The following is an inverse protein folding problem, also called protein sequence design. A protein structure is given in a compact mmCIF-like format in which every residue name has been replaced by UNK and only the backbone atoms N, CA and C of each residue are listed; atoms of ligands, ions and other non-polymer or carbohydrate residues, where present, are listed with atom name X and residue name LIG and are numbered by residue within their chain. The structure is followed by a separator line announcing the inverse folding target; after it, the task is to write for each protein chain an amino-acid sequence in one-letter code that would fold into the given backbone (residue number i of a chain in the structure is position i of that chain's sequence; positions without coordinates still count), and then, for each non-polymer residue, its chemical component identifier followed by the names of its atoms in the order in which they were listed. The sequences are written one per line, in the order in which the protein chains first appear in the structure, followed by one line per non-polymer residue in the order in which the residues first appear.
data_IF_511809108675
#
_entry.id   IF_511809108675
#
_cell.length_a   1.000
_cell.length_b   1.000
_cell.length_c   1.000
_cell.angle_alpha   90.00
_cell.angle_beta   90.00
_cell.angle_gamma   90.00
#
_symmetry.space_group_name_H-M   'P 1'
#
loop_
_entity.id
_entity.type
_entity.pdbx_description
1 polymer ?
#
# COMPACT_ATOMS: atom_id res chain seq x y z
N UNK A 1 16.84 -18.03 1.71
CA UNK A 1 17.17 -19.24 0.12
C UNK A 1 16.69 -20.13 0.07
N UNK A 2 16.21 -21.08 1.12
CA UNK A 2 15.27 -22.42 1.01
C UNK A 2 13.77 -22.12 0.46
N UNK A 3 13.02 -20.90 0.61
CA UNK A 3 11.65 -21.32 -0.55
C UNK A 3 12.14 -20.98 -1.79
N UNK A 4 13.31 -20.87 -1.86
CA UNK A 4 13.37 -20.45 -3.62
C UNK A 4 13.94 -21.61 -4.41
N UNK A 5 14.76 -22.31 -3.29
CA UNK A 5 14.98 -23.74 -3.38
C UNK A 5 13.74 -24.51 -3.91
N UNK A 6 12.67 -24.21 -2.80
CA UNK A 6 11.74 -25.70 -3.11
C UNK A 6 10.57 -25.12 -3.96
N UNK A 7 10.30 -23.95 -4.07
CA UNK A 7 9.65 -23.43 -5.45
C UNK A 7 10.63 -23.44 -7.04
N UNK A 8 11.90 -23.58 -6.89
CA UNK A 8 12.37 -24.11 -7.92
C UNK A 8 12.56 -25.36 -8.72
N UNK A 9 12.88 -26.04 -7.26
CA UNK A 9 12.51 -27.36 -8.06
C UNK A 9 11.27 -27.94 -8.05
N UNK A 10 10.24 -28.04 -6.89
CA UNK A 10 8.95 -27.95 -7.70
C UNK A 10 8.51 -27.23 -8.88
N UNK A 11 8.48 -26.27 -9.21
CA UNK A 11 8.44 -26.11 -11.14
C UNK A 11 9.51 -26.45 -12.03
N UNK A 12 10.50 -26.86 -11.55
CA UNK A 12 11.29 -27.40 -12.87
C UNK A 12 10.96 -29.17 -13.12
N UNK A 13 10.71 -30.19 -11.64
CA UNK A 13 9.55 -31.17 -11.50
C UNK A 13 8.31 -31.03 -11.99
N UNK A 14 7.27 -29.72 -12.42
CA UNK A 14 6.07 -29.52 -12.58
C UNK A 14 6.61 -29.43 -14.16
N UNK A 15 7.70 -28.80 -15.33
CA UNK A 15 8.14 -28.80 -16.18
C UNK A 15 8.94 -30.37 -16.68
N UNK A 16 9.10 -30.71 -16.07
CA UNK A 16 10.10 -32.43 -16.61
C UNK A 16 8.48 -33.08 -16.63
N UNK A 17 8.16 -33.09 -15.95
CA UNK A 17 6.55 -33.54 -15.96
C UNK A 17 5.47 -33.15 -17.16
N UNK A 18 5.09 -32.31 -17.10
CA UNK A 18 4.60 -31.63 -18.31
C UNK A 18 4.91 -32.10 -19.59
N UNK A 19 6.32 -31.87 -19.87
CA UNK A 19 7.51 -32.17 -21.13
C UNK A 19 7.72 -33.54 -21.41
N UNK A 20 7.27 -34.58 -20.41
CA UNK A 20 7.15 -36.31 -20.55
C UNK A 20 5.75 -36.08 -21.25
N UNK A 21 4.99 -35.69 -20.47
CA UNK A 21 3.39 -36.30 -20.86
C UNK A 21 2.75 -35.52 -22.26
N UNK A 22 3.42 -34.24 -22.83
CA UNK A 22 3.14 -33.84 -24.11
C UNK A 22 4.12 -34.86 -24.88
N UNK A 23 5.28 -35.08 -24.62
CA UNK A 23 6.30 -36.00 -25.67
C UNK A 23 5.77 -37.83 -25.66
N UNK A 24 4.54 -37.77 -24.57
CA UNK A 24 4.32 -39.23 -24.51
C UNK A 24 2.54 -38.87 -25.32
N UNK A 25 2.25 -37.99 -25.48
CA UNK A 25 1.05 -37.37 -26.42
C UNK A 25 1.39 -37.69 -27.83
N UNK A 26 2.70 -36.98 -27.71
CA UNK A 26 3.22 -37.14 -29.46
C UNK A 26 3.35 -38.05 -30.42
N UNK A 27 3.85 -39.21 -29.45
CA UNK A 27 4.70 -40.51 -29.90
C UNK A 27 3.58 -41.32 -29.94
N UNK A 28 2.55 -41.43 -29.08
CA UNK A 28 1.61 -42.43 -29.00
C UNK A 28 0.29 -42.05 -30.22
N UNK A 29 -0.26 -43.46 -30.42
CA UNK A 29 -0.92 -43.86 -32.07
C UNK A 29 -2.26 -43.37 -31.82
N UNK A 30 -2.98 -43.26 -32.71
CA UNK A 30 -4.63 -42.45 -32.37
C UNK A 30 -5.60 -43.18 -31.31
N UNK A 31 -5.42 -44.29 -31.21
CA UNK A 31 -6.22 -44.84 -30.53
C UNK A 31 -5.66 -45.21 -28.95
N UNK A 32 -4.46 -44.67 -28.12
CA UNK A 32 -4.46 -44.71 -26.88
C UNK A 32 -3.76 -43.31 -26.30
N UNK A 33 -4.23 -42.20 -27.30
CA UNK A 33 -3.98 -40.56 -26.65
C UNK A 33 -4.81 -40.24 -25.77
N UNK A 34 -5.64 -40.84 -25.17
CA UNK A 34 -7.00 -40.33 -24.43
C UNK A 34 -6.24 -40.44 -22.66
N UNK A 35 -5.29 -41.41 -22.07
CA UNK A 35 -4.96 -41.12 -21.35
C UNK A 35 -3.99 -40.63 -21.05
N UNK A 36 -2.87 -40.03 -21.87
CA UNK A 36 -2.03 -39.21 -21.48
C UNK A 36 -2.29 -37.52 -22.34
N UNK A 37 -3.11 -37.53 -23.14
CA UNK A 37 -4.30 -36.20 -23.10
C UNK A 37 -4.52 -35.88 -21.50
N UNK A 38 -5.46 -36.71 -20.85
CA UNK A 38 -6.17 -36.41 -19.53
C UNK A 38 -4.59 -36.23 -18.34
N UNK A 39 -3.86 -36.95 -18.37
CA UNK A 39 -2.41 -36.67 -17.33
C UNK A 39 -1.96 -35.25 -17.80
N UNK A 40 -1.90 -34.85 -19.10
CA UNK A 40 -1.09 -33.48 -19.72
C UNK A 40 -1.91 -31.98 -19.01
N UNK A 41 -3.63 -32.73 -18.93
CA UNK A 41 -4.45 -31.17 -18.97
C UNK A 41 -4.39 -31.51 -17.43
N UNK A 42 -4.24 -32.77 -16.26
CA UNK A 42 -4.50 -32.78 -15.28
C UNK A 42 -3.32 -32.12 -14.46
N UNK A 43 -2.20 -32.02 -15.52
CA UNK A 43 -0.97 -31.30 -15.15
C UNK A 43 -0.88 -29.57 -15.17
N UNK A 44 -1.74 -29.75 -16.19
CA UNK A 44 -1.67 -27.94 -16.83
C UNK A 44 -2.69 -27.17 -15.97
N UNK A 45 -3.86 -28.01 -15.37
CA UNK A 45 -5.09 -27.47 -14.60
C UNK A 45 -4.07 -27.64 -12.99
N UNK A 46 -3.63 -28.14 -12.42
CA UNK A 46 -2.44 -28.11 -11.19
C UNK A 46 -1.55 -26.90 -11.39
N UNK A 47 -0.71 -26.66 -12.52
CA UNK A 47 -0.14 -25.44 -12.53
C UNK A 47 -0.66 -24.05 -12.39
N UNK A 48 -1.71 -24.16 -13.37
CA UNK A 48 -2.60 -23.13 -13.33
C UNK A 48 -3.38 -22.96 -12.20
N UNK A 49 -3.68 -23.37 -11.32
CA UNK A 49 -4.16 -23.35 -10.12
C UNK A 49 -3.51 -22.70 -9.21
N UNK A 50 -2.02 -23.05 -9.40
CA UNK A 50 -1.38 -22.70 -8.18
C UNK A 50 -0.91 -20.77 -8.39
N UNK A 51 -1.19 -20.85 -9.86
CA UNK A 51 -0.53 -19.30 -10.41
C UNK A 51 -2.04 -18.62 -10.60
N UNK A 52 -2.86 -19.17 -10.62
CA UNK A 52 -4.80 -18.46 -10.09
C UNK A 52 -4.73 -18.08 -8.69
N UNK A 53 -4.47 -18.96 -8.02
CA UNK A 53 -4.47 -18.54 -6.55
C UNK A 53 -3.64 -17.24 -5.91
N UNK A 54 -2.14 -17.87 -6.33
CA UNK A 54 -1.26 -16.77 -5.97
C UNK A 54 -1.41 -15.91 -6.46
N UNK A 55 -2.15 -15.17 -7.76
CA UNK A 55 -2.59 -13.97 -8.36
C UNK A 55 -3.34 -13.48 -7.70
N UNK A 56 -5.02 -14.26 -7.48
CA UNK A 56 -5.57 -13.75 -6.42
C UNK A 56 -5.44 -13.17 -4.92
N UNK A 57 -4.50 -14.50 -4.38
CA UNK A 57 -4.36 -13.44 -3.12
C UNK A 57 -3.25 -12.17 -2.96
N UNK A 58 -2.23 -11.81 -4.05
CA UNK A 58 -1.89 -11.06 -4.38
C UNK A 58 -2.71 -9.79 -5.01
N UNK A 59 -3.97 -10.02 -5.82
CA UNK A 59 -4.97 -9.00 -5.71
C UNK A 59 -5.27 -8.47 -4.12
N UNK A 60 -5.86 -9.40 -3.41
CA UNK A 60 -6.97 -9.56 -2.27
C UNK A 60 -5.77 -9.06 -1.15
N UNK A 61 -4.19 -8.98 -1.05
CA UNK A 61 -3.25 -8.18 -0.08
C UNK A 61 -3.45 -6.38 -0.78
N UNK A 62 -3.55 -6.68 -2.07
CA UNK A 62 -2.75 -4.98 -2.56
C UNK A 62 -4.57 -4.37 -2.40
N UNK A 63 -5.54 -5.16 -2.29
CA UNK A 63 -6.77 -4.02 -1.74
C UNK A 63 -7.18 -3.89 -0.73
N UNK A 64 -7.11 -4.95 0.24
CA UNK A 64 -6.45 -4.72 1.94
C UNK A 64 -5.65 -3.63 2.40
N UNK A 65 -4.62 -3.67 1.40
CA UNK A 65 -3.86 -2.44 1.86
C UNK A 65 -4.60 -1.18 1.70
N UNK A 66 -5.13 -1.29 0.44
CA UNK A 66 -5.58 0.28 0.15
C UNK A 66 -6.42 0.42 0.64
N UNK A 67 -7.72 -0.38 1.11
CA UNK A 67 -8.64 0.01 2.23
C UNK A 67 -8.67 0.53 3.53
N UNK A 68 -7.28 -0.36 3.80
CA UNK A 68 -6.14 -0.15 5.18
C UNK A 68 -6.00 1.37 4.98
N UNK A 69 -5.41 1.75 4.42
CA UNK A 69 -4.47 2.81 3.66
C UNK A 69 -5.53 4.52 3.92
N UNK A 70 -6.76 3.94 2.71
CA UNK A 70 -8.30 4.82 2.83
C UNK A 70 -8.36 5.05 3.95
N UNK A 71 -8.85 4.19 5.12
CA UNK A 71 -9.61 3.99 6.06
C UNK A 71 -8.51 4.97 7.27
N UNK A 72 -7.29 4.94 6.85
CA UNK A 72 -6.34 5.69 8.11
C UNK A 72 -5.92 7.10 7.34
N UNK A 73 -6.35 7.30 6.14
CA UNK A 73 -6.41 8.90 5.85
C UNK A 73 -7.45 9.66 6.00
N UNK A 74 -9.03 8.64 5.87
CA UNK A 74 -10.20 9.18 6.51
C UNK A 74 -10.11 9.51 8.16
N UNK A 75 -8.83 8.72 8.78
CA UNK A 75 -9.36 9.15 10.39
C UNK A 75 -8.15 10.12 10.83
N UNK A 76 -7.32 10.23 9.52
CA UNK A 76 -5.94 11.72 9.91
C UNK A 76 -6.90 12.52 9.16
N UNK A 77 -7.82 12.80 8.24
CA UNK A 77 -8.59 14.07 8.07
C UNK A 77 -9.41 14.15 9.11
N UNK A 78 -10.22 13.37 9.37
CA UNK A 78 -10.95 13.59 10.94
C UNK A 78 -10.24 14.18 12.13
N UNK A 79 -8.92 13.92 12.32
CA UNK A 79 -8.01 14.59 13.47
C UNK A 79 -7.67 15.60 12.68
N UNK A 80 -7.77 15.93 11.48
CA UNK A 80 -7.03 17.59 11.35
C UNK A 80 -8.09 18.50 10.98
N UNK A 81 -9.44 17.76 11.18
CA UNK A 81 -10.59 18.50 11.24
C UNK A 81 -11.08 19.09 12.89
N UNK A 82 -10.27 18.26 13.41
CA UNK A 82 -10.85 18.80 15.01
C UNK A 82 -10.46 19.86 15.46
N UNK A 83 -11.28 20.07 16.76
CA UNK A 83 -10.97 21.53 17.12
C UNK A 83 -9.67 22.15 17.38
N UNK A 84 -8.88 20.99 18.00
CA UNK A 84 -7.57 21.22 18.09
C UNK A 84 -6.32 22.08 17.13
N UNK A 85 -6.78 22.18 16.08
CA UNK A 85 -6.60 22.23 14.56
C UNK A 85 -6.99 23.32 13.69
N UNK A 86 -8.02 24.00 14.24
CA UNK A 86 -9.03 24.85 13.52
C UNK A 86 -8.17 26.32 13.63
N UNK A 87 -8.52 26.74 12.91
CA UNK A 87 -8.53 28.62 13.10
C UNK A 87 -8.92 29.31 14.42
N UNK A 88 -10.01 28.62 15.14
CA UNK A 88 -10.38 28.95 16.53
C UNK A 88 -10.35 28.43 17.41
N UNK A 89 -8.89 27.70 17.67
CA UNK A 89 -8.87 26.81 18.37
C UNK A 89 -8.53 27.61 19.89
N UNK A 90 -8.63 27.25 20.97
CA UNK A 90 -8.67 27.72 22.14
C UNK A 90 -6.80 28.28 22.12
N UNK A 91 -6.35 29.46 22.54
CA UNK A 91 -4.87 29.58 23.15
C UNK A 91 -4.34 28.36 24.21
N UNK A 92 -3.47 28.97 24.16
CA UNK A 92 -2.55 27.59 25.87
C UNK A 92 -2.48 26.48 25.52
N UNK A 93 -2.12 25.82 26.76
CA UNK A 93 -1.38 24.68 26.25
C UNK A 93 -2.68 23.22 26.49
N UNK A 94 -2.12 23.02 25.48
CA UNK A 94 -2.52 21.42 25.03
C UNK A 94 -2.01 20.42 24.29
N UNK A 95 -2.88 19.44 24.26
CA UNK A 95 -2.18 18.02 23.94
C UNK A 95 -2.91 17.83 22.52
N UNK A 96 -1.39 17.40 21.28
CA UNK A 96 -2.25 17.29 20.11
C UNK A 96 -2.61 16.01 19.73
N UNK A 97 -3.39 15.55 18.86
CA UNK A 97 -3.75 13.87 18.77
C UNK A 97 -2.50 13.80 17.60
N UNK A 98 -2.24 12.32 17.62
CA UNK A 98 -1.03 11.95 16.65
C UNK A 98 -1.86 11.35 15.17
N UNK A 99 -1.30 11.82 14.07
CA UNK A 99 -1.33 11.30 12.59
C UNK A 99 -1.15 9.78 12.98
N UNK A 100 -1.77 8.89 12.25
CA UNK A 100 -1.62 7.55 11.83
C UNK A 100 -0.49 7.38 10.64
N UNK A 101 0.11 6.36 10.67
CA UNK A 101 1.27 6.33 9.71
C UNK A 101 1.45 4.48 9.50
N UNK A 102 0.40 3.63 10.32
CA UNK A 102 0.46 1.44 10.51
C UNK A 102 0.16 1.45 9.08
N UNK A 103 -0.72 1.57 8.73
CA UNK A 103 -1.36 1.35 7.68
C UNK A 103 -0.37 1.26 6.23
N UNK A 104 0.25 2.47 6.14
CA UNK A 104 0.87 2.78 5.01
C UNK A 104 2.58 2.17 5.27
N UNK A 105 2.83 1.82 6.44
CA UNK A 105 3.98 1.37 6.81
C UNK A 105 4.09 -0.31 6.87
N UNK A 106 3.04 -0.47 6.83
CA UNK A 106 2.33 -1.68 6.46
C UNK A 106 2.19 -2.43 5.27
N UNK A 107 1.87 -1.91 4.63
CA UNK A 107 1.81 -1.62 2.96
C UNK A 107 2.85 -1.74 2.18
N UNK A 108 4.05 -0.99 3.19
CA UNK A 108 5.18 -1.13 2.40
C UNK A 108 6.19 -2.18 2.79
N UNK A 109 5.82 -2.94 4.59
CA UNK A 109 6.64 -3.51 5.09
C UNK A 109 6.11 -4.95 4.29
N UNK A 110 4.80 -5.26 3.56
CA UNK A 110 4.25 -6.11 3.66
C UNK A 110 4.39 -6.41 1.92
N UNK A 111 5.08 -5.62 0.98
CA UNK A 111 5.00 -5.44 -0.58
C UNK A 111 3.52 -5.49 -1.14
N UNK A 112 2.50 -5.44 -0.54
CA UNK A 112 1.23 -5.31 -1.05
C UNK A 112 1.27 -4.33 -2.43
N UNK A 113 1.74 -3.46 -2.54
CA UNK A 113 2.42 -2.41 -3.52
C UNK A 113 3.39 -2.48 -4.24
N UNK A 114 2.59 -3.32 -5.80
CA UNK A 114 4.34 -3.07 -6.58
C UNK A 114 4.69 -2.26 -7.27
N UNK A 115 6.00 -1.89 -7.10
CA UNK A 115 6.76 -0.92 -7.74
C UNK A 115 6.39 -0.26 -9.11
N UNK A 116 6.16 -1.87 -9.99
CA UNK A 116 5.48 -1.75 -11.28
C UNK A 116 4.31 -1.31 -11.40
N UNK A 117 3.44 -1.27 -11.24
CA UNK A 117 1.76 -0.98 -11.07
C UNK A 117 1.64 0.51 -10.35
N UNK A 118 2.42 0.29 -9.08
CA UNK A 118 1.62 1.55 -8.31
C UNK A 118 2.68 2.43 -7.89
N UNK A 119 4.05 2.78 -9.00
CA UNK A 119 5.02 3.84 -8.61
C UNK A 119 4.67 4.99 -7.89
N UNK A 120 3.38 5.99 -8.75
CA UNK A 120 3.14 7.14 -7.91
C UNK A 120 2.34 7.10 -6.80
N UNK A 121 1.54 6.05 -6.78
CA UNK A 121 0.96 5.81 -4.91
C UNK A 121 2.03 5.81 -3.95
N UNK A 122 3.24 4.63 -4.55
CA UNK A 122 4.04 4.37 -3.67
C UNK A 122 5.05 6.03 -3.11
N UNK A 123 5.21 6.80 -4.04
CA UNK A 123 6.02 7.84 -4.07
C UNK A 123 4.70 8.82 -3.26
N UNK A 124 3.86 9.09 -3.52
CA UNK A 124 2.32 10.18 -2.58
C UNK A 124 3.00 9.45 -1.17
N UNK A 125 2.44 7.97 -1.21
CA UNK A 125 2.95 7.58 0.28
C UNK A 125 3.58 7.42 1.36
N UNK A 126 5.42 7.63 0.45
CA UNK A 126 6.12 8.06 1.26
C UNK A 126 6.07 9.64 1.46
N UNK A 127 5.76 10.37 0.64
CA UNK A 127 5.45 12.21 0.88
C UNK A 127 5.13 12.14 2.25
N UNK A 128 3.49 11.43 2.11
CA UNK A 128 2.88 11.49 2.86
C UNK A 128 3.41 11.30 4.66
N UNK A 129 4.26 9.89 4.43
CA UNK A 129 4.71 9.08 5.78
C UNK A 129 5.68 9.86 6.16
N UNK A 130 6.68 10.96 5.25
CA UNK A 130 7.67 11.61 5.11
C UNK A 130 6.84 13.21 6.30
N UNK A 131 6.03 13.27 5.75
CA UNK A 131 5.26 15.18 6.13
C UNK A 131 4.26 14.66 7.96
N UNK A 132 3.68 13.44 7.78
CA UNK A 132 3.01 12.84 9.61
C UNK A 132 4.49 12.60 10.29
N UNK A 133 4.93 11.97 9.73
CA UNK A 133 6.54 11.76 10.93
C UNK A 133 7.16 12.99 10.75
N UNK A 134 6.85 14.38 10.41
CA UNK A 134 7.20 15.38 10.83
C UNK A 134 6.75 16.21 11.85
N UNK A 135 5.24 16.49 11.32
CA UNK A 135 4.28 17.06 12.03
C UNK A 135 3.98 16.31 13.61
N UNK A 136 4.47 14.78 13.61
CA UNK A 136 4.56 14.19 14.83
C UNK A 136 5.39 14.29 15.83
N UNK A 137 6.61 14.91 15.11
CA UNK A 137 7.65 14.95 15.82
C UNK A 137 7.58 16.25 16.53
N UNK A 138 7.10 17.16 15.55
CA UNK A 138 7.30 18.68 16.29
C UNK A 138 6.14 19.10 17.39
N UNK A 139 4.58 18.29 16.78
CA UNK A 139 3.67 18.14 18.19
C UNK A 139 4.48 17.80 19.65
N UNK A 140 5.25 16.19 19.28
CA UNK A 140 5.78 15.70 20.82
C UNK A 140 6.75 17.16 21.20
N UNK A 141 7.69 17.80 20.38
CA UNK A 141 8.48 18.89 20.84
C UNK A 141 7.95 20.13 21.53
N UNK A 142 7.09 20.20 20.63
CA UNK A 142 6.05 21.69 21.20
C UNK A 142 5.39 21.39 22.55
N UNK A 143 4.62 20.09 22.62
CA UNK A 143 3.96 19.81 23.84
C UNK A 143 5.05 19.67 24.94
N UNK A 144 6.19 19.11 24.99
CA UNK A 144 7.46 19.05 25.58
C UNK A 144 7.52 20.39 26.36
N UNK A 145 8.00 21.00 25.67
CA UNK A 145 8.31 22.38 25.78
C UNK A 145 7.43 23.64 26.38
N UNK A 146 5.69 23.30 26.13
CA UNK A 146 4.93 24.03 26.40
C UNK A 146 4.44 23.42 27.74
N UNK A 147 4.84 22.26 27.73
CA UNK A 147 4.54 21.65 30.06
C UNK A 147 5.66 22.07 30.68
N UNK A 148 6.60 21.68 29.75
CA UNK A 148 8.19 21.72 30.87
C UNK A 148 8.85 23.55 30.96
N UNK A 149 8.52 24.65 29.75
CA UNK A 149 8.80 25.58 29.92
C UNK A 149 8.23 26.57 29.62
N UNK A 150 7.95 26.61 28.36
CA UNK A 150 7.34 27.70 27.98
C UNK A 150 6.05 28.79 29.05
N UNK A 151 6.46 29.82 28.49
CA UNK A 151 5.57 30.67 29.13
C UNK A 151 3.94 30.65 28.11
N UNK A 152 2.97 31.52 28.71
CA UNK A 152 2.04 31.80 27.93
C UNK A 152 2.48 32.56 26.58
N UNK A 153 3.22 33.41 26.51
CA UNK A 153 2.91 33.85 25.09
C UNK A 153 3.98 33.13 23.96
N UNK A 154 5.19 32.17 25.02
CA UNK A 154 5.81 31.38 23.67
C UNK A 154 4.82 30.14 23.12
N UNK A 155 3.63 29.55 24.05
CA UNK A 155 3.01 28.28 23.50
C UNK A 155 2.04 29.31 22.63
N UNK A 156 1.74 30.37 22.34
CA UNK A 156 0.60 30.68 21.30
C UNK A 156 1.25 31.27 20.04
N UNK A 157 2.59 31.84 20.56
CA UNK A 157 3.80 31.80 19.21
C UNK A 157 4.13 30.34 18.26
N UNK A 158 3.90 28.59 18.75
CA UNK A 158 4.03 27.59 18.71
C UNK A 158 2.88 27.22 18.26
N UNK A 159 1.50 27.80 18.70
CA UNK A 159 0.30 27.36 17.96
C UNK A 159 0.48 28.35 16.33
N UNK A 160 0.85 29.16 16.85
CA UNK A 160 0.60 30.15 15.30
C UNK A 160 1.48 29.30 13.99
N UNK A 161 2.83 29.38 14.57
CA UNK A 161 3.84 28.41 13.51
C UNK A 161 3.22 27.20 13.36
N UNK A 162 2.44 26.60 14.30
CA UNK A 162 1.97 25.14 13.69
C UNK A 162 0.57 25.63 12.77
N UNK A 163 -0.07 26.29 13.19
CA UNK A 163 -1.34 26.82 12.14
C UNK A 163 -0.77 27.22 10.36
N UNK A 164 0.16 27.64 10.56
CA UNK A 164 0.72 27.88 9.24
C UNK A 164 1.33 26.53 8.34
N UNK A 165 1.87 25.85 8.98
CA UNK A 165 2.15 24.38 8.53
C UNK A 165 0.66 23.34 8.20
N UNK A 166 -0.38 23.37 8.84
CA UNK A 166 -1.20 22.15 8.61
C UNK A 166 -2.05 22.31 7.72
N UNK A 167 -2.05 23.63 6.76
CA UNK A 167 -2.64 23.80 5.33
C UNK A 167 -1.65 22.99 4.39
N UNK A 168 -0.50 22.71 4.31
CA UNK A 168 0.82 21.58 3.82
C UNK A 168 0.39 20.36 3.71
N UNK A 169 -0.55 19.76 5.13
CA UNK A 169 0.13 18.30 5.45
C UNK A 169 -1.69 18.16 5.28
N UNK A 170 -3.14 19.11 5.23
CA UNK A 170 -3.63 18.74 4.19
C UNK A 170 -3.80 18.83 2.99
N UNK A 171 -3.17 19.49 2.42
CA UNK A 171 -3.09 19.61 0.74
C UNK A 171 -2.46 18.25 0.12
N UNK A 172 -1.45 17.97 1.31
CA UNK A 172 -0.39 15.88 0.70
C UNK A 172 -1.70 15.33 1.13
N UNK A 173 -2.96 15.44 2.09
CA UNK A 173 -3.42 14.23 2.32
C UNK A 173 -4.43 14.17 1.52
N UNK A 174 -5.11 15.67 0.95
CA UNK A 174 -6.17 15.62 -0.25
C UNK A 174 -5.58 14.85 -1.61
N UNK A 175 -4.01 15.16 -1.91
CA UNK A 175 -3.51 14.80 -3.45
C UNK A 175 -3.42 13.46 -3.18
N UNK A 176 -3.47 12.73 -1.94
CA UNK A 176 -3.23 11.13 -1.98
C UNK A 176 -4.39 10.54 -1.73
N UNK A 177 -5.53 10.98 -1.71
CA UNK A 177 -7.32 10.77 -1.59
C UNK A 177 -7.56 10.79 -3.04
N UNK A 178 -7.16 12.04 -3.49
CA UNK A 178 -7.57 12.21 -4.87
C UNK A 178 -6.93 10.91 -5.77
N UNK A 179 -5.58 10.86 -5.15
CA UNK A 179 -5.26 10.22 -6.08
C UNK A 179 -5.91 8.76 -6.09
N UNK A 180 -6.05 7.90 -4.97
CA UNK A 180 -6.77 7.34 -4.62
C UNK A 180 -8.20 6.80 -4.98
N UNK A 181 -9.10 7.71 -5.08
CA UNK A 181 -10.37 8.03 -5.64
C UNK A 181 -10.35 8.02 -7.19
N UNK A 182 -9.17 8.28 -8.07
CA UNK A 182 -8.87 8.56 -9.20
C UNK A 182 -8.61 7.04 -9.72
N UNK A 183 -7.81 6.28 -9.03
CA UNK A 183 -7.84 5.13 -9.32
C UNK A 183 -8.91 3.90 -9.01
N UNK A 184 -10.00 4.78 -8.37
CA UNK A 184 -10.93 3.43 -8.34
C UNK A 184 -11.95 4.10 -9.01
N UNK A 185 -11.87 4.68 -9.69
CA UNK A 185 -13.07 5.38 -10.65
C UNK A 185 -12.76 4.79 -12.32
N UNK A 186 -11.01 5.08 -12.50
CA UNK A 186 -10.69 4.08 -13.78
C UNK A 186 -10.00 2.82 -13.74
N UNK A 187 -11.31 1.67 -13.73
CA UNK A 187 -10.85 0.56 -13.29
C UNK A 187 -10.13 -0.14 -14.81
N UNK A 188 -9.86 0.54 -16.27
CA UNK A 188 -9.69 0.45 -16.70
C UNK A 188 -9.12 1.28 -18.13
N UNK A 189 -8.26 2.53 -17.53
CA UNK A 189 -7.37 3.12 -18.39
C UNK A 189 -6.03 3.45 -18.31
N UNK A 190 -5.38 2.69 -18.88
CA UNK A 190 -3.81 2.46 -19.01
C UNK A 190 -3.95 4.18 -18.87
N UNK A 191 -3.30 4.89 -17.87
CA UNK A 191 -2.93 6.45 -18.11
C UNK A 191 -1.41 6.45 -18.78
N UNK A 192 -1.64 5.96 -19.66
CA UNK A 192 -0.47 6.38 -21.15
C UNK A 192 -0.38 7.65 -20.37
N UNK A 193 0.54 7.95 -19.65
CA UNK A 193 1.66 9.59 -19.42
C UNK A 193 1.67 10.21 -20.64
N UNK A 194 1.63 10.89 -21.72
CA UNK A 194 2.01 11.81 -22.45
C UNK A 194 2.62 12.74 -21.57
N UNK A 195 4.00 12.82 -22.25
CA UNK A 195 5.07 13.92 -21.07
C UNK A 195 6.35 13.32 -20.75
N UNK A 196 7.33 12.99 -21.44
CA UNK A 196 8.56 13.76 -22.07
C UNK A 196 9.18 14.28 -21.09
#
# INVERSE_FOLDING_TARGET
MTRVAITVVTFAALAVALALGVTWFVISEPGQRFEPAVNTLALLAGITGIFAERWAAQRERRQQAIESIESELARNREVLAGAEFSDDAPGGRKLYPRLLHSAVDSAFTSGALSPRKDTELISLLHQWRGEVSSVNRRLELTEMLMFTTASADEADDFNKALRTFMPTVRSHLDEVETYLGAMRSEPSRRITSPLR
#
